data_IF_912876085166
#
_entry.id   IF_912876085166
#
_cell.length_a   1.000
_cell.length_b   1.000
_cell.length_c   1.000
_cell.angle_alpha   90.00
_cell.angle_beta   90.00
_cell.angle_gamma   90.00
#
_symmetry.space_group_name_H-M   'P 1'
#
loop_
_entity.id
_entity.type
_entity.pdbx_description
1 polymer ?
#
# COMPACT_ATOMS: atom_id res chain seq x y z
N UNK A 1 19.28 10.36 -2.06
CA UNK A 1 18.63 9.41 -1.25
C UNK A 1 18.36 9.59 0.30
N UNK A 2 16.92 10.03 0.30
CA UNK A 2 16.59 10.08 1.38
C UNK A 2 16.28 8.72 2.13
N UNK A 3 16.15 9.23 3.33
CA UNK A 3 15.59 7.90 4.58
C UNK A 3 14.64 7.23 4.07
N UNK A 4 13.52 7.69 3.45
CA UNK A 4 12.45 6.65 2.88
C UNK A 4 13.25 5.87 1.82
N UNK A 5 14.27 6.39 1.10
CA UNK A 5 14.88 4.90 0.25
C UNK A 5 15.75 4.25 1.09
N UNK A 6 15.99 4.64 2.32
CA UNK A 6 16.57 3.29 2.75
C UNK A 6 15.39 2.52 3.49
N UNK A 7 14.46 2.76 3.93
CA UNK A 7 13.27 2.06 4.02
C UNK A 7 13.12 1.13 3.67
N UNK A 8 12.69 1.52 2.00
CA UNK A 8 12.17 0.51 0.54
C UNK A 8 13.32 0.01 0.76
N UNK A 9 14.80 0.20 0.42
CA UNK A 9 15.77 -0.90 0.57
C UNK A 9 15.73 -1.91 1.67
N UNK A 10 15.45 -1.75 2.43
CA UNK A 10 15.17 -2.62 3.74
C UNK A 10 14.14 -3.85 3.81
N UNK A 11 12.86 -3.21 3.12
CA UNK A 11 11.82 -4.10 2.23
C UNK A 11 12.24 -5.12 1.39
N UNK A 12 13.07 -4.41 0.70
CA UNK A 12 13.78 -5.56 -0.50
C UNK A 12 14.73 -7.11 0.39
N UNK A 13 15.76 -6.26 1.63
CA UNK A 13 16.55 -6.97 1.97
C UNK A 13 15.60 -8.26 3.07
N UNK A 14 14.74 -7.75 3.57
CA UNK A 14 14.15 -8.33 4.20
C UNK A 14 13.16 -9.71 3.28
N UNK A 15 12.73 -9.58 2.22
CA UNK A 15 11.95 -9.74 1.13
C UNK A 15 13.25 -11.04 0.78
N UNK A 16 14.27 -10.66 0.35
CA UNK A 16 15.40 -11.48 0.02
C UNK A 16 15.45 -12.31 0.93
N UNK A 17 16.47 -11.87 2.17
CA UNK A 17 15.97 -12.89 3.34
C UNK A 17 15.56 -13.66 3.80
N UNK A 18 13.82 -13.33 3.45
CA UNK A 18 12.73 -14.65 3.66
C UNK A 18 12.46 -15.34 2.02
N UNK A 19 12.84 -14.65 1.36
CA UNK A 19 12.98 -15.74 0.26
C UNK A 19 14.22 -16.69 0.36
N UNK A 20 15.30 -16.21 1.01
CA UNK A 20 16.36 -17.31 1.24
C UNK A 20 15.66 -18.00 2.42
N UNK A 21 14.97 -18.17 3.37
CA UNK A 21 14.90 -18.65 4.36
C UNK A 21 13.47 -19.71 3.96
N UNK A 22 12.62 -19.28 3.17
CA UNK A 22 11.57 -19.88 2.72
C UNK A 22 12.12 -21.40 1.52
N UNK A 23 13.12 -20.30 0.42
CA UNK A 23 13.30 -21.06 -1.10
C UNK A 23 12.43 -21.04 -1.30
N UNK A 24 12.55 -21.25 -3.08
CA UNK A 24 11.41 -21.16 -4.14
C UNK A 24 9.97 -21.72 -4.51
N UNK A 25 9.99 -22.86 -3.79
CA UNK A 25 8.61 -23.94 -3.82
C UNK A 25 7.52 -22.66 -2.79
N UNK A 26 8.18 -22.51 -0.99
CA UNK A 26 7.38 -21.51 -0.42
C UNK A 26 7.00 -20.37 -0.84
N UNK A 27 8.01 -19.53 -1.10
CA UNK A 27 8.85 -17.98 -1.83
C UNK A 27 7.31 -18.00 -2.99
N UNK A 28 7.27 -18.44 -4.06
CA UNK A 28 5.92 -18.74 -5.18
C UNK A 28 4.99 -18.70 -4.35
N UNK A 29 4.38 -19.65 -3.85
CA UNK A 29 3.34 -19.70 -2.82
C UNK A 29 3.01 -18.66 -2.38
N UNK A 30 4.11 -18.15 -1.50
CA UNK A 30 3.89 -16.62 -0.55
C UNK A 30 3.39 -15.52 -1.12
N UNK A 31 3.96 -15.11 -2.74
CA UNK A 31 4.19 -14.27 -3.48
C UNK A 31 2.51 -14.60 -4.28
N UNK A 32 2.17 -15.75 -4.83
CA UNK A 32 0.88 -15.71 -5.44
C UNK A 32 -0.47 -15.62 -4.18
N UNK A 33 0.04 -15.93 -2.64
CA UNK A 33 -1.43 -15.93 -1.94
C UNK A 33 -0.90 -14.53 -1.46
N UNK A 34 -0.02 -13.48 -1.32
CA UNK A 34 -0.68 -11.95 -0.92
C UNK A 34 -1.23 -11.61 -2.31
N UNK A 35 -0.98 -11.81 -3.30
CA UNK A 35 -1.94 -11.17 -4.57
C UNK A 35 -3.68 -11.82 -4.35
N UNK A 36 -3.57 -13.38 -4.33
CA UNK A 36 -4.88 -13.49 -4.19
C UNK A 36 -5.38 -12.57 -2.46
N UNK A 37 -4.92 -12.31 -1.55
CA UNK A 37 -5.47 -11.99 -0.53
C UNK A 37 -5.59 -10.46 -0.80
N UNK A 38 -4.77 -9.64 -1.66
CA UNK A 38 -5.16 -8.44 -2.04
C UNK A 38 -6.60 -8.27 -2.70
N UNK A 39 -6.73 -9.30 -3.62
CA UNK A 39 -7.96 -9.37 -4.91
C UNK A 39 -8.95 -9.75 -3.75
N UNK A 40 -8.67 -10.67 -2.72
CA UNK A 40 -10.17 -11.14 -1.93
C UNK A 40 -10.41 -10.57 -1.13
N UNK A 41 -8.92 -9.56 -0.30
CA UNK A 41 -9.46 -8.17 -0.01
C UNK A 41 -10.11 -7.45 -0.16
N UNK A 42 -9.63 -6.60 -1.46
CA UNK A 42 -10.73 -5.44 -1.96
C UNK A 42 -11.75 -6.00 -2.54
N UNK A 43 -12.67 -6.81 -2.53
CA UNK A 43 -13.78 -7.64 -2.82
C UNK A 43 -14.79 -7.71 -1.52
N UNK A 44 -14.13 -8.16 -0.71
CA UNK A 44 -14.93 -8.86 0.88
C UNK A 44 -14.92 -8.56 2.19
N UNK A 45 -13.56 -7.82 1.77
CA UNK A 45 -13.48 -7.28 3.29
C UNK A 45 -14.57 -6.17 3.97
N UNK A 46 -15.12 -5.58 3.37
CA UNK A 46 -16.69 -4.83 3.87
C UNK A 46 -17.64 -5.72 4.38
N UNK A 47 -17.91 -6.51 3.18
CA UNK A 47 -18.86 -7.16 3.82
C UNK A 47 -18.74 -8.43 4.71
N UNK A 48 -17.62 -8.88 5.40
CA UNK A 48 -17.24 -9.33 6.28
C UNK A 48 -17.44 -9.09 7.37
N UNK A 49 -16.59 -7.73 7.67
CA UNK A 49 -16.66 -7.22 9.20
C UNK A 49 -18.56 -6.76 9.25
N UNK A 50 -19.51 -6.16 8.72
CA UNK A 50 -20.39 -5.91 8.65
C UNK A 50 -21.44 -7.31 9.26
N UNK A 51 -21.00 -8.60 8.66
CA UNK A 51 -21.52 -9.52 9.80
C UNK A 51 -21.31 -9.85 10.81
N UNK A 52 -19.99 -9.32 11.30
CA UNK A 52 -19.58 -9.47 12.81
C UNK A 52 -19.63 -8.77 14.23
N UNK A 53 -20.03 -7.21 13.52
CA UNK A 53 -19.38 -6.02 14.32
C UNK A 53 -21.01 -5.26 13.96
N UNK A 54 -21.98 -5.22 14.81
CA UNK A 54 -22.72 -4.10 14.26
C UNK A 54 -22.46 -2.57 14.71
N UNK A 55 -21.29 -2.21 15.72
CA UNK A 55 -20.96 -1.65 16.68
C UNK A 55 -19.74 -0.89 16.29
N UNK A 56 -19.06 -0.92 15.20
CA UNK A 56 -18.40 -0.03 14.76
C UNK A 56 -18.02 1.26 14.27
N UNK A 57 -18.27 2.39 14.60
CA UNK A 57 -18.61 3.68 14.22
C UNK A 57 -17.77 4.38 12.89
N UNK A 58 -16.66 3.72 12.75
CA UNK A 58 -15.61 4.01 11.79
C UNK A 58 -15.36 3.11 10.79
N UNK A 59 -16.17 3.19 9.83
CA UNK A 59 -16.42 2.71 8.29
C UNK A 59 -15.14 2.12 7.66
N UNK A 60 -13.99 3.12 8.10
CA UNK A 60 -12.52 2.84 7.71
C UNK A 60 -11.76 1.77 8.42
N UNK A 61 -12.44 1.48 9.83
CA UNK A 61 -11.32 0.97 10.75
C UNK A 61 -11.77 -1.07 10.78
N UNK A 62 -13.31 -0.87 9.85
CA UNK A 62 -14.10 -1.99 10.23
C UNK A 62 -13.41 -2.51 8.89
N UNK A 63 -13.16 -1.80 7.49
CA UNK A 63 -12.52 -2.15 6.37
C UNK A 63 -11.20 -2.62 6.63
N UNK A 64 -10.44 -1.94 7.02
CA UNK A 64 -9.11 -2.56 7.49
C UNK A 64 -9.31 -3.69 8.67
N UNK A 65 -9.88 -4.26 9.34
CA UNK A 65 -10.05 -5.35 9.87
C UNK A 65 -10.15 -6.48 8.93
N UNK A 66 -11.30 -6.50 7.88
CA UNK A 66 -11.80 -7.18 7.32
C UNK A 66 -10.89 -7.42 6.47
N UNK A 67 -10.20 -6.54 6.03
CA UNK A 67 -8.85 -7.18 5.03
C UNK A 67 -7.84 -8.12 5.49
N UNK A 68 -7.37 -7.33 7.12
CA UNK A 68 -6.42 -8.09 7.55
C UNK A 68 -6.93 -9.57 8.24
N UNK A 69 -7.70 -9.66 8.16
CA UNK A 69 -8.10 -11.09 8.63
C UNK A 69 -8.17 -11.90 7.19
N UNK A 70 -8.62 -11.23 6.25
CA UNK A 70 -8.76 -12.13 5.05
C UNK A 70 -7.63 -12.77 4.19
N UNK A 71 -6.47 -11.08 4.94
CA UNK A 71 -5.34 -11.59 4.58
C UNK A 71 -4.58 -12.52 5.51
N UNK A 72 -4.75 -12.63 6.41
CA UNK A 72 -3.94 -13.93 7.62
C UNK A 72 -4.97 -15.08 7.33
N UNK A 73 -6.26 -15.32 6.89
CA UNK A 73 -6.78 -16.62 6.73
C UNK A 73 -6.10 -17.27 5.34
N UNK A 74 -5.49 -16.49 4.36
CA UNK A 74 -5.30 -16.45 2.76
C UNK A 74 -3.78 -16.98 3.25
N UNK A 75 -3.14 -16.42 3.56
CA UNK A 75 -1.57 -16.84 4.21
C UNK A 75 -1.14 -18.00 4.54
N UNK A 76 -2.19 -18.39 5.88
CA UNK A 76 -1.86 -19.51 6.73
C UNK A 76 -2.29 -20.41 5.54
N UNK A 77 -3.34 -20.39 4.84
CA UNK A 77 -3.58 -21.62 3.98
C UNK A 77 -2.44 -21.80 2.72
N UNK A 78 -1.93 -20.75 2.47
CA UNK A 78 -0.73 -21.05 1.59
C UNK A 78 0.59 -21.51 2.10
N UNK A 79 1.07 -21.36 3.40
CA UNK A 79 1.56 -22.05 4.46
C UNK A 79 1.67 -23.57 4.71
N UNK A 80 0.14 -23.91 4.51
CA UNK A 80 -0.28 -25.32 5.27
C UNK A 80 0.28 -25.53 3.64
N UNK A 81 -0.45 -25.78 2.03
CA UNK A 81 -0.50 -26.10 1.58
C UNK A 81 1.56 -26.04 0.90
N UNK A 82 1.97 -24.92 0.72
CA UNK A 82 3.71 -24.88 0.25
C UNK A 82 4.33 -26.15 1.78
N UNK A 83 4.36 -26.36 2.58
CA UNK A 83 4.02 -27.85 3.45
C UNK A 83 4.05 -28.71 2.42
N UNK A 84 3.23 -29.10 2.57
CA UNK A 84 2.56 -30.35 1.33
C UNK A 84 3.58 -30.71 0.50
N UNK A 85 3.31 -29.10 -0.56
CA UNK A 85 3.92 -29.51 -2.26
C UNK A 85 6.03 -29.72 -1.43
N UNK A 86 6.09 -28.83 -0.40
CA UNK A 86 7.67 -29.06 -0.61
C UNK A 86 7.94 -30.93 -0.32
N UNK A 87 7.01 -31.20 0.65
CA UNK A 87 7.30 -33.03 1.11
C UNK A 87 7.29 -33.81 0.06
N UNK A 88 6.62 -33.56 -1.08
CA UNK A 88 6.53 -34.11 -2.51
C UNK A 88 7.41 -33.88 -3.56
N UNK A 89 8.74 -32.58 -3.10
CA UNK A 89 9.04 -32.18 -4.30
C UNK A 89 11.21 -32.43 -3.71
N UNK A 90 10.97 -32.76 -2.68
CA UNK A 90 12.20 -33.46 -1.85
C UNK A 90 13.26 -33.92 -2.96
N UNK A 91 13.36 -34.82 -4.13
CA UNK A 91 14.15 -35.17 -4.77
C UNK A 91 14.56 -34.55 -6.09
N UNK A 92 13.96 -33.23 -6.17
CA UNK A 92 14.35 -32.26 -7.49
C UNK A 92 15.25 -31.23 -7.47
N UNK A 93 15.66 -30.89 -6.20
CA UNK A 93 16.15 -29.30 -6.40
C UNK A 93 17.43 -29.21 -5.18
N UNK A 94 19.16 -29.07 -6.10
CA UNK A 94 20.08 -29.12 -5.50
C UNK A 94 19.56 -27.89 -4.43
N UNK A 95 19.74 -27.93 -3.41
CA UNK A 95 20.04 -27.13 -2.62
C UNK A 95 20.26 -25.48 -2.60
N UNK A 96 21.02 -24.98 -3.17
CA UNK A 96 21.56 -24.15 -3.55
C UNK A 96 20.93 -23.46 -4.67
N UNK A 97 20.46 -24.24 -5.43
CA UNK A 97 19.19 -24.05 -6.46
C UNK A 97 18.10 -23.34 -5.70
N UNK A 98 17.20 -23.84 -5.05
CA UNK A 98 16.04 -23.65 -4.10
C UNK A 98 16.25 -22.46 -3.19
N UNK A 99 17.45 -22.12 -2.41
CA UNK A 99 17.52 -20.92 -2.42
C UNK A 99 17.93 -19.34 -2.62
N UNK A 100 18.70 -19.64 -4.18
CA UNK A 100 18.67 -18.66 -5.24
C UNK A 100 17.28 -18.44 -5.83
N UNK A 101 16.25 -19.08 -6.15
CA UNK A 101 15.02 -19.11 -6.55
C UNK A 101 14.35 -18.48 -5.53
N UNK A 102 14.54 -18.76 -4.38
CA UNK A 102 13.76 -18.54 -3.09
C UNK A 102 13.95 -16.60 -2.69
N UNK A 103 15.06 -16.49 -3.02
CA UNK A 103 15.62 -15.18 -3.11
C UNK A 103 15.12 -14.26 -4.06
N UNK A 104 15.21 -14.88 -5.27
CA UNK A 104 14.74 -14.15 -6.22
C UNK A 104 13.36 -13.98 -6.15
N UNK A 105 12.73 -14.87 -5.83
CA UNK A 105 10.80 -14.52 -5.66
C UNK A 105 10.58 -13.82 -4.46
N UNK A 106 11.76 -13.65 -3.27
CA UNK A 106 11.64 -12.86 -2.20
C UNK A 106 11.85 -11.19 -2.23
N UNK A 107 12.72 -11.07 -3.63
CA UNK A 107 13.38 -9.65 -3.63
C UNK A 107 11.43 -9.18 -4.46
N UNK A 108 10.66 -10.43 -5.87
CA UNK A 108 10.10 -9.88 -6.30
C UNK A 108 8.69 -9.61 -5.30
N UNK A 109 8.99 -10.25 -4.30
CA UNK A 109 7.46 -9.80 -3.24
C UNK A 109 7.45 -8.47 -2.55
N UNK A 110 8.87 -8.37 -1.98
CA UNK A 110 9.47 -7.12 -1.84
C UNK A 110 9.25 -5.77 -2.31
N UNK A 111 9.38 -5.88 -3.83
CA UNK A 111 9.09 -4.83 -5.11
C UNK A 111 7.32 -4.90 -5.07
N UNK A 112 6.56 -5.88 -4.56
CA UNK A 112 5.27 -5.59 -4.71
C UNK A 112 4.31 -4.90 -3.39
N UNK A 113 5.07 -5.74 -2.36
CA UNK A 113 5.42 -4.98 -0.99
C UNK A 113 5.70 -2.92 -1.12
N UNK A 114 6.75 -2.96 -2.03
CA UNK A 114 6.64 -1.62 -1.98
C UNK A 114 6.01 -1.01 -2.85
N UNK A 115 5.64 -0.99 -3.49
CA UNK A 115 4.48 -0.49 -4.98
C UNK A 115 3.19 -0.03 -3.74
N UNK A 116 2.85 -1.83 -3.18
CA UNK A 116 1.92 -1.04 -2.67
C UNK A 116 1.79 -0.43 -1.67
N UNK A 117 2.96 0.09 -0.72
CA UNK A 117 3.33 0.91 0.17
C UNK A 117 3.22 2.71 -0.30
N UNK A 118 4.05 2.38 -1.72
CA UNK A 118 4.34 3.91 -2.03
C UNK A 118 2.84 4.55 -2.57
N UNK A 119 1.71 3.49 -3.45
CA UNK A 119 0.62 3.79 -4.08
C UNK A 119 -0.24 4.10 -2.39
N UNK A 120 -0.14 3.54 -1.61
CA UNK A 120 -0.77 4.08 -0.17
C UNK A 120 -0.70 5.43 0.27
N UNK A 121 0.61 5.35 0.27
CA UNK A 121 1.05 6.65 0.79
C UNK A 121 0.72 7.99 -0.58
N UNK A 122 0.92 7.65 -1.50
CA UNK A 122 0.66 8.60 -3.07
C UNK A 122 -1.21 8.98 -2.36
N UNK A 123 -2.11 7.65 -2.33
CA UNK A 123 -3.34 8.19 -1.87
C UNK A 123 -3.67 9.27 -1.05
N UNK A 124 -2.56 9.11 0.69
CA UNK A 124 -2.75 9.17 1.31
C UNK A 124 -2.19 10.95 1.26
N UNK A 125 -1.02 11.34 0.45
CA UNK A 125 -0.09 12.25 0.33
C UNK A 125 -0.97 13.39 -0.58
N UNK A 126 -1.78 12.72 -1.75
CA UNK A 126 -2.54 13.91 -2.69
C UNK A 126 -4.14 13.71 -2.23
N UNK A 127 -4.40 14.09 -1.59
CA UNK A 127 -6.23 14.20 -1.61
C UNK A 127 -6.63 14.81 -2.95
N UNK A 128 -7.58 15.00 -3.23
CA UNK A 128 -8.06 15.91 -4.61
C UNK A 128 -8.34 17.19 -4.09
N UNK A 129 -7.60 17.97 -4.77
CA UNK A 129 -8.05 19.55 -4.53
C UNK A 129 -9.06 20.36 -4.46
N UNK A 130 -10.13 19.63 -5.04
CA UNK A 130 -11.79 20.26 -4.65
C UNK A 130 -12.27 19.81 -3.24
N UNK A 131 -11.71 19.09 -2.55
CA UNK A 131 -11.87 18.60 -1.15
C UNK A 131 -11.07 20.11 -0.15
N UNK A 132 -10.19 20.02 -0.61
CA UNK A 132 -9.39 20.92 0.21
C UNK A 132 -9.67 22.13 0.33
N UNK A 133 -10.16 22.41 -0.31
CA UNK A 133 -11.04 24.55 -1.36
C UNK A 133 -11.92 24.27 -0.56
N UNK A 134 -13.04 23.01 -0.45
CA UNK A 134 -14.18 23.04 0.34
C UNK A 134 -14.26 22.48 1.72
N UNK A 135 -13.58 22.30 1.97
CA UNK A 135 -13.40 21.95 3.99
C UNK A 135 -13.08 23.51 4.23
N UNK A 136 -12.27 23.78 3.87
CA UNK A 136 -11.52 25.72 4.21
C UNK A 136 -13.00 26.66 3.85
N UNK A 137 -13.19 26.18 2.74
CA UNK A 137 -14.98 27.11 2.80
C UNK A 137 -15.80 26.81 3.71
N UNK A 138 -16.33 25.87 3.82
CA UNK A 138 -17.23 25.19 5.05
C UNK A 138 -16.69 25.92 6.56
N UNK A 139 -15.37 25.65 6.69
CA UNK A 139 -15.14 25.67 8.59
C UNK A 139 -15.15 27.22 8.21
N UNK A 140 -14.91 28.19 6.78
CA UNK A 140 -14.80 29.71 6.94
C UNK A 140 -16.98 30.30 6.98
N UNK A 141 -17.74 29.28 6.56
CA UNK A 141 -18.89 29.85 6.20
C UNK A 141 -19.25 29.37 7.67
N UNK A 142 -18.82 28.55 8.18
CA UNK A 142 -19.50 28.15 9.73
C UNK A 142 -18.97 28.89 10.69
N UNK A 143 -17.48 30.05 10.46
CA UNK A 143 -17.00 30.73 11.21
C UNK A 143 -18.41 32.11 11.22
N UNK A 144 -18.31 32.41 10.22
CA UNK A 144 -19.08 33.53 9.86
C UNK A 144 -20.74 33.42 9.91
N UNK A 145 -21.16 32.36 9.65
CA UNK A 145 -22.81 32.09 10.25
C UNK A 145 -23.00 32.37 11.43
N UNK A 146 -22.58 30.33 11.85
CA UNK A 146 -23.00 30.56 13.39
C UNK A 146 -22.41 31.07 14.51
N UNK A 147 -21.09 31.63 13.89
CA UNK A 147 -20.59 32.96 15.32
C UNK A 147 -19.97 32.02 16.23
N UNK A 148 -19.52 30.49 15.90
CA UNK A 148 -18.69 29.61 16.77
C UNK A 148 -17.11 29.61 15.98
N UNK A 149 -16.27 30.70 16.52
CA UNK A 149 -15.18 31.15 16.17
C UNK A 149 -14.31 30.15 16.87
N UNK A 150 -14.82 29.42 17.85
CA UNK A 150 -13.87 28.48 18.72
C UNK A 150 -13.63 26.68 17.71
N UNK A 151 -15.05 26.62 17.93
CA UNK A 151 -15.23 25.11 17.19
C UNK A 151 -14.29 25.46 15.52
N UNK A 152 -14.52 26.74 14.64
CA UNK A 152 -14.06 26.68 13.81
C UNK A 152 -12.28 26.81 14.00
N UNK A 153 -12.10 27.47 14.84
CA UNK A 153 -10.09 27.80 14.65
C UNK A 153 -10.13 26.46 15.01
N UNK A 154 -10.74 25.16 16.18
CA UNK A 154 -10.60 23.94 16.48
C UNK A 154 -10.52 23.08 14.93
N UNK A 155 -11.48 23.03 14.29
CA UNK A 155 -11.37 22.51 12.94
C UNK A 155 -10.09 22.87 11.77
N UNK A 156 -9.80 23.79 11.93
CA UNK A 156 -8.83 24.25 11.64
C UNK A 156 -7.18 24.04 11.78
N UNK A 157 -7.19 24.15 13.04
CA UNK A 157 -6.02 23.95 13.49
C UNK A 157 -5.91 21.95 13.17
N UNK A 158 -7.09 21.33 12.87
CA UNK A 158 -6.95 19.89 12.76
C UNK A 158 -6.40 19.87 11.29
N UNK A 159 -6.94 20.43 10.45
CA UNK A 159 -6.66 20.22 9.04
C UNK A 159 -5.75 20.74 8.65
N UNK A 160 -4.98 21.94 9.34
CA UNK A 160 -3.55 22.52 9.46
C UNK A 160 -2.37 21.16 9.49
N UNK A 161 -2.53 20.35 10.83
CA UNK A 161 -2.36 19.33 11.04
C UNK A 161 -2.16 17.86 9.83
N UNK A 162 -3.11 17.84 9.79
CA UNK A 162 -3.15 16.77 8.87
C UNK A 162 -2.35 17.21 7.16
N UNK A 163 -2.46 18.88 7.13
CA UNK A 163 -2.10 18.83 5.91
C UNK A 163 -0.63 19.15 6.07
N UNK A 164 -0.26 19.48 7.12
CA UNK A 164 1.63 19.19 7.80
C UNK A 164 1.94 18.25 7.14
N UNK A 165 1.22 16.64 7.64
CA UNK A 165 1.78 15.08 7.57
C UNK A 165 1.70 14.69 6.25
N UNK A 166 0.48 15.29 5.48
CA UNK A 166 0.66 15.18 3.50
C UNK A 166 1.83 15.86 3.33
N UNK A 167 2.07 17.29 3.62
CA UNK A 167 3.43 17.85 2.93
C UNK A 167 4.69 16.84 3.62
N UNK A 168 4.63 16.52 4.50
CA UNK A 168 5.96 15.66 4.63
C UNK A 168 5.95 14.49 4.01
N UNK A 169 4.97 13.65 3.36
CA UNK A 169 4.80 12.28 2.91
C UNK A 169 4.81 12.76 1.33
N UNK A 170 4.76 14.00 0.63
CA UNK A 170 4.54 14.91 -0.57
C UNK A 170 6.35 14.38 -0.62
N UNK A 171 6.86 15.18 -0.19
CA UNK A 171 8.56 15.57 0.16
C UNK A 171 9.63 14.45 0.23
N UNK A 172 8.73 13.14 1.08
CA UNK A 172 9.46 11.91 1.39
C UNK A 172 9.21 11.38 -0.15
N UNK A 173 8.28 11.48 -0.70
CA UNK A 173 7.98 10.93 -2.49
C UNK A 173 8.55 11.78 -3.27
N UNK A 174 8.80 12.64 -3.29
CA UNK A 174 9.25 13.72 -4.70
C UNK A 174 10.95 13.13 -4.57
N UNK A 175 11.93 13.59 -3.11
CA UNK A 175 12.65 12.81 -2.95
C UNK A 175 13.69 12.13 -3.07
N UNK A 176 12.25 10.93 -3.25
CA UNK A 176 12.83 9.06 -3.96
C UNK A 176 13.57 8.92 -4.94
N UNK A 177 14.67 8.53 -4.42
CA UNK A 177 15.33 7.96 -5.95
C UNK A 177 14.87 6.46 -6.53
N UNK A 178 13.78 5.77 -5.50
CA UNK A 178 13.75 4.44 -5.58
C UNK A 178 11.77 4.71 -6.27
N UNK A 179 11.13 5.68 -6.06
CA UNK A 179 9.83 5.35 -6.15
C UNK A 179 9.87 5.83 -7.77
N UNK A 180 10.36 6.72 -8.34
CA UNK A 180 10.26 6.95 -9.91
C UNK A 180 10.44 5.28 -10.23
N UNK A 181 11.03 4.36 -9.58
CA UNK A 181 12.03 3.27 -10.86
C UNK A 181 10.27 2.07 -10.47
N UNK A 182 9.96 2.42 -9.15
CA UNK A 182 9.04 1.47 -8.75
C UNK A 182 7.85 2.12 -9.81
N UNK A 183 7.33 2.99 -9.72
CA UNK A 183 6.59 3.21 -10.79
C UNK A 183 6.57 2.80 -12.17
N UNK A 184 7.73 3.47 -13.01
CA UNK A 184 7.88 3.21 -14.13
C UNK A 184 7.69 1.63 -14.63
N UNK A 185 8.19 0.84 -12.90
CA UNK A 185 7.87 -0.65 -13.57
C UNK A 185 6.79 -1.06 -13.59
N UNK A 186 5.68 0.01 -12.84
CA UNK A 186 4.46 -0.40 -12.77
C UNK A 186 3.45 -0.10 -13.73
N UNK A 187 4.07 1.05 -14.96
CA UNK A 187 3.21 1.51 -16.39
C UNK A 187 3.61 0.55 -17.04
N UNK A 188 3.91 -0.63 -17.48
CA UNK A 188 3.91 -1.68 -17.64
C UNK A 188 2.95 -2.72 -17.82
N UNK A 189 2.49 -2.70 -16.46
CA UNK A 189 1.00 -3.64 -16.15
C UNK A 189 -0.14 -2.38 -16.12
N UNK A 190 -0.85 -2.83 -17.26
CA UNK A 190 -2.12 -1.66 -17.30
C UNK A 190 -3.21 -2.26 -16.06
N UNK A 191 -3.41 -0.67 -15.98
CA UNK A 191 -4.13 -0.37 -14.91
C UNK A 191 -5.45 -1.15 -14.19
N UNK A 192 -6.11 -1.71 -15.89
CA UNK A 192 -7.08 -2.68 -15.77
C UNK A 192 -6.79 -4.08 -15.52
N UNK A 193 -5.28 -4.55 -15.95
CA UNK A 193 -5.37 -6.36 -15.76
C UNK A 193 -5.19 -6.44 -13.88
N UNK A 194 -4.70 -5.52 -12.71
CA UNK A 194 -5.01 -5.39 -11.79
C UNK A 194 -6.57 -5.23 -10.68
N UNK A 195 -7.15 -4.54 -11.22
CA UNK A 195 -8.56 -4.32 -10.81
C UNK A 195 -8.37 -3.68 -9.02
N UNK A 196 -7.15 -3.53 -8.92
CA UNK A 196 -6.40 -3.25 -7.37
C UNK A 196 -6.30 -1.56 -7.12
N UNK A 197 -6.66 -0.76 -8.05
CA UNK A 197 -6.67 0.30 -7.27
C UNK A 197 -8.08 1.23 -8.01
N UNK A 198 -9.20 1.56 -7.19
CA UNK A 198 -9.99 2.94 -7.33
C UNK A 198 -9.59 3.78 -7.74
N UNK A 199 -11.09 4.10 -9.19
CA UNK A 199 -10.38 5.36 -9.69
C UNK A 199 -9.72 6.34 -8.71
N UNK A 200 -9.81 6.72 -7.59
CA UNK A 200 -8.77 7.88 -6.84
C UNK A 200 -7.45 7.94 -6.70
N UNK A 201 -7.08 6.31 -6.57
CA UNK A 201 -5.38 6.39 -6.97
C UNK A 201 -5.15 6.44 -8.05
N UNK A 202 -5.60 6.11 -9.15
CA UNK A 202 -4.73 6.42 -10.51
C UNK A 202 -4.96 7.97 -10.46
N UNK A 203 -5.72 8.86 -9.87
CA UNK A 203 -5.85 10.40 -9.90
C UNK A 203 -4.62 10.30 -9.11
N UNK A 204 -4.27 10.07 -7.69
CA UNK A 204 -3.13 10.09 -7.07
C UNK A 204 -1.73 9.59 -7.52
N UNK A 205 -1.46 8.87 -8.39
CA UNK A 205 -0.58 8.60 -9.25
C UNK A 205 -0.31 9.09 -10.28
N UNK A 206 -1.31 9.40 -11.08
CA UNK A 206 -0.78 10.60 -11.98
C UNK A 206 -0.38 11.76 -11.21
N UNK A 207 -1.16 12.54 -10.38
CA UNK A 207 -0.86 13.72 -9.54
C UNK A 207 0.78 13.39 -9.02
N UNK A 208 1.21 12.59 -8.64
CA UNK A 208 2.44 12.42 -8.23
C UNK A 208 3.56 12.24 -9.20
N UNK A 209 3.05 11.18 -10.65
CA UNK A 209 3.83 11.01 -11.62
C UNK A 209 4.09 12.23 -12.22
N UNK A 210 3.27 13.89 -12.49
CA UNK A 210 3.20 14.66 -12.86
C UNK A 210 4.10 15.56 -11.82
N UNK A 211 4.25 15.48 -10.81
CA UNK A 211 4.88 15.77 -9.34
C UNK A 211 6.79 15.58 -9.64
N UNK A 212 6.52 14.45 -9.90
CA UNK A 212 8.54 13.87 -9.87
C UNK A 212 8.56 14.25 -11.29
N UNK A 213 8.32 14.11 -12.22
CA UNK A 213 8.61 15.16 -13.48
C UNK A 213 9.14 16.72 -13.43
N UNK A 214 8.74 17.15 -12.80
CA UNK A 214 8.92 18.52 -12.90
C UNK A 214 9.93 18.75 -11.89
N UNK A 215 10.00 18.03 -10.87
CA UNK A 215 11.32 17.92 -9.79
C UNK A 215 12.68 17.72 -10.89
N UNK A 216 12.50 16.90 -12.05
CA UNK A 216 13.54 16.24 -12.59
C UNK A 216 14.71 17.15 -13.35
N UNK A 217 13.58 18.21 -14.52
CA UNK A 217 13.72 19.20 -15.22
C UNK A 217 14.09 20.55 -14.81
N UNK A 218 13.81 20.54 -13.06
CA UNK A 218 14.21 21.63 -12.61
C UNK A 218 16.03 21.76 -11.95
#
# INVERSE_FOLDING_TARGET
MNIFDWVLVAVFVVGALLGLKWGLVQSVLNFVAVYVAMLVGAQFADGLVERFTDDIENESITTAIGYAVIFLAVFIVAQIVGKIIRAGLTIVFLGWVDKLGGVLVGVLLGAVLVTGVVIAMARVAYPQDEVILADIGEIADSAINDGDLDTAKERLYQELAERYGRDILKDWLADSTLVPKVLGGSSKVPANVLGLAPGEFATALDTLEADLADNIDG
#
